data_IF_737152438460
#
_entry.id   IF_737152438460
#
_cell.length_a   1.000
_cell.length_b   1.000
_cell.length_c   1.000
_cell.angle_alpha   90.00
_cell.angle_beta   90.00
_cell.angle_gamma   90.00
#
_symmetry.space_group_name_H-M   'P 1'
#
loop_
_entity.id
_entity.type
_entity.pdbx_description
1 polymer ?
#
# COMPACT_ATOMS: atom_id res chain seq x y z
N UNK A 1 -12.71 -18.14 6.49
CA UNK A 1 -12.70 -17.09 5.39
C UNK A 1 -13.13 -15.90 6.23
N UNK A 2 -12.96 -15.26 5.65
CA UNK A 2 -13.50 -13.92 6.37
C UNK A 2 -14.07 -12.24 5.20
N UNK A 3 -14.69 -12.00 5.04
CA UNK A 3 -15.17 -10.93 4.40
C UNK A 3 -14.86 -9.40 5.95
N UNK A 4 -13.98 -8.82 4.57
CA UNK A 4 -13.96 -7.55 5.32
C UNK A 4 -13.69 -5.99 4.20
N UNK A 5 -14.17 -4.85 5.06
CA UNK A 5 -14.01 -3.86 4.01
C UNK A 5 -13.31 -2.82 3.93
N UNK A 6 -12.44 -2.71 2.44
CA UNK A 6 -11.63 -1.90 2.75
C UNK A 6 -12.24 -0.73 2.58
N UNK A 7 -10.75 -0.28 3.71
CA UNK A 7 -11.10 1.23 4.56
C UNK A 7 -10.63 1.99 3.06
N UNK A 8 -11.92 3.30 3.18
CA UNK A 8 -10.61 4.32 2.45
C UNK A 8 -10.10 5.18 3.14
N UNK A 9 -8.54 5.39 2.96
CA UNK A 9 -7.48 6.02 3.40
C UNK A 9 -7.64 7.62 2.82
N UNK A 10 -7.44 8.64 3.26
CA UNK A 10 -7.24 9.86 2.81
C UNK A 10 -6.02 10.29 2.93
N UNK A 11 -5.35 11.42 2.16
CA UNK A 11 -3.90 11.88 2.43
C UNK A 11 -3.92 12.56 3.97
N UNK A 12 -5.49 12.94 4.29
CA UNK A 12 -5.69 13.97 5.71
C UNK A 12 -5.09 12.88 6.97
N UNK A 13 -5.49 11.26 6.47
CA UNK A 13 -5.50 10.47 7.75
C UNK A 13 -4.02 10.06 7.54
N UNK A 14 -3.13 10.35 7.38
CA UNK A 14 -1.58 9.98 7.15
C UNK A 14 -0.81 11.12 8.33
N UNK A 15 -0.45 10.88 9.32
CA UNK A 15 0.30 11.99 10.60
C UNK A 15 1.84 11.42 10.18
N UNK A 16 2.21 12.92 9.62
CA UNK A 16 3.67 12.93 9.58
C UNK A 16 4.49 13.39 10.36
N UNK A 17 5.57 12.84 10.63
CA UNK A 17 6.53 13.48 11.51
C UNK A 17 7.52 13.73 10.97
N UNK A 18 8.66 14.64 11.67
CA UNK A 18 10.11 15.38 11.14
C UNK A 18 10.39 13.99 10.44
N UNK A 19 10.32 12.48 11.02
CA UNK A 19 11.49 11.74 10.56
C UNK A 19 10.83 10.85 10.41
N UNK A 20 9.36 10.68 9.54
CA UNK A 20 8.13 9.54 8.47
C UNK A 20 9.02 9.72 7.04
N UNK A 21 8.90 8.08 6.89
CA UNK A 21 9.51 7.35 5.43
C UNK A 21 8.48 7.45 5.09
N UNK A 22 8.22 7.69 4.02
CA UNK A 22 6.87 7.74 2.69
C UNK A 22 7.11 7.16 1.36
N UNK A 23 6.68 6.29 1.11
CA UNK A 23 6.99 5.47 -0.22
C UNK A 23 5.94 5.63 -1.37
N UNK A 24 6.57 6.61 -2.71
CA UNK A 24 5.43 6.86 -3.12
C UNK A 24 5.55 6.19 -4.45
N UNK A 25 4.81 4.78 -5.02
CA UNK A 25 4.81 4.16 -5.90
C UNK A 25 3.36 4.51 -7.51
N UNK A 26 4.55 5.50 -8.01
CA UNK A 26 4.16 5.54 -9.36
C UNK A 26 4.17 4.86 -10.50
N UNK A 27 2.61 4.62 -11.32
CA UNK A 27 3.21 3.66 -12.52
C UNK A 27 3.16 2.08 -12.47
N UNK A 28 3.08 1.64 -11.02
CA UNK A 28 3.00 0.48 -10.95
C UNK A 28 2.32 -0.85 -11.67
N UNK A 29 2.62 -1.35 -12.85
CA UNK A 29 1.99 -1.67 -13.77
C UNK A 29 1.42 -3.29 -13.65
N UNK A 30 2.08 -4.08 -12.65
CA UNK A 30 2.25 -5.47 -12.25
C UNK A 30 2.18 -5.66 -10.74
N UNK A 31 0.51 -6.18 -10.53
CA UNK A 31 -0.05 -5.79 -9.20
C UNK A 31 0.49 -7.21 -8.39
N UNK A 32 1.62 -7.67 -8.71
CA UNK A 32 2.17 -8.62 -7.78
C UNK A 32 3.45 -8.06 -7.35
N UNK A 33 3.86 -7.23 -7.80
CA UNK A 33 5.00 -6.26 -7.28
C UNK A 33 4.62 -6.00 -6.39
N UNK A 34 3.28 -5.17 -5.77
CA UNK A 34 2.33 -4.64 -4.89
C UNK A 34 2.80 -4.93 -3.55
N UNK A 35 2.29 -6.10 -3.35
CA UNK A 35 2.33 -6.82 -2.27
C UNK A 35 3.76 -7.30 -1.56
N UNK A 36 4.73 -7.51 -2.18
CA UNK A 36 5.91 -7.50 -2.20
C UNK A 36 7.12 -5.99 -1.26
N UNK A 37 6.35 -4.96 -2.35
CA UNK A 37 6.39 -3.74 -1.50
C UNK A 37 6.28 -3.41 -0.23
N UNK A 38 4.83 -3.81 -0.21
CA UNK A 38 3.76 -3.72 1.02
C UNK A 38 4.46 -4.89 2.83
N UNK A 39 5.08 -5.75 1.87
CA UNK A 39 5.91 -6.73 2.87
C UNK A 39 7.46 -6.13 3.09
N UNK A 40 7.66 -5.36 2.25
CA UNK A 40 9.33 -4.82 2.54
C UNK A 40 9.05 -3.72 3.16
N UNK A 41 7.95 -2.81 3.10
CA UNK A 41 7.89 -1.60 3.87
C UNK A 41 7.38 -1.75 5.33
N UNK A 42 6.41 -2.75 5.75
CA UNK A 42 6.04 -3.52 6.98
C UNK A 42 7.36 -4.00 7.56
N UNK A 43 8.44 -4.42 6.94
CA UNK A 43 9.84 -5.22 7.74
C UNK A 43 10.34 -3.88 8.02
N UNK A 44 10.49 -2.59 7.27
CA UNK A 44 10.80 -1.70 7.57
C UNK A 44 10.91 -0.66 8.12
N UNK A 45 9.83 -0.37 8.74
CA UNK A 45 9.48 0.74 9.50
C UNK A 45 9.00 2.07 8.56
N UNK A 46 8.29 1.92 7.35
CA UNK A 46 7.81 2.74 6.38
C UNK A 46 6.51 3.02 7.26
N UNK A 47 6.32 4.48 7.21
CA UNK A 47 5.29 4.88 8.33
C UNK A 47 3.78 5.14 6.76
N UNK A 48 3.92 5.04 5.75
CA UNK A 48 2.95 5.43 4.76
C UNK A 48 3.37 4.88 3.50
N UNK A 49 2.38 4.37 2.45
CA UNK A 49 2.86 4.09 0.97
C UNK A 49 1.89 4.68 0.11
N UNK A 50 2.29 5.83 -0.38
CA UNK A 50 0.92 6.18 -1.77
C UNK A 50 1.22 5.62 -3.12
N UNK A 51 -0.05 5.03 -3.64
CA UNK A 51 0.24 4.54 -4.68
C UNK A 51 -0.87 5.05 -5.92
N UNK A 52 0.52 5.65 -6.81
CA UNK A 52 -0.15 6.71 -7.63
C UNK A 52 -0.43 5.77 -9.15
N UNK A 53 -1.50 4.71 -9.07
CA UNK A 53 -2.08 3.81 -10.19
C UNK A 53 -3.49 4.01 -9.86
N UNK A 54 -3.97 4.51 -11.68
CA UNK A 54 -5.63 3.89 -11.70
C UNK A 54 -5.64 2.66 -11.86
N UNK A 55 -5.02 2.15 -12.22
CA UNK A 55 -5.39 0.23 -12.30
C UNK A 55 -5.03 -0.50 -11.36
N UNK A 56 -4.29 -0.08 -10.12
CA UNK A 56 -3.96 -1.24 -8.87
C UNK A 56 -5.63 -1.51 -8.15
N UNK A 57 -5.88 -2.20 -8.23
CA UNK A 57 -6.96 -2.65 -7.06
C UNK A 57 -6.26 -3.45 -6.18
N UNK A 58 -6.57 -2.38 -4.39
CA UNK A 58 -5.85 -2.75 -3.54
C UNK A 58 -6.23 -4.22 -3.14
N UNK A 59 -7.56 -4.50 -3.29
CA UNK A 59 -8.07 -5.27 -2.94
C UNK A 59 -8.79 -6.84 -3.89
N UNK A 60 -7.32 -6.64 -4.79
CA UNK A 60 -7.20 -8.09 -5.54
C UNK A 60 -6.41 -8.92 -5.04
N UNK A 61 -7.27 -10.22 -5.31
CA UNK A 61 -7.03 -11.25 -4.42
C UNK A 61 -5.25 -11.75 -4.39
N UNK A 62 -4.73 -11.85 -5.76
CA UNK A 62 -2.99 -11.95 -5.58
C UNK A 62 -2.30 -10.86 -5.05
N UNK A 63 -2.65 -9.45 -4.33
CA UNK A 63 -2.23 -8.55 -4.19
C UNK A 63 -2.16 -8.78 -2.38
N UNK A 64 -3.51 -9.46 -1.81
CA UNK A 64 -4.36 -9.48 -0.71
C UNK A 64 -3.49 -11.37 -0.21
N UNK A 65 -3.11 -11.70 -0.80
CA UNK A 65 -2.33 -13.17 -0.94
C UNK A 65 -0.34 -13.25 -0.76
N UNK A 66 -0.25 -11.95 -1.90
CA UNK A 66 1.46 -11.21 -1.44
C UNK A 66 1.40 -10.42 -0.93
N UNK A 67 1.33 -9.88 0.31
CA UNK A 67 1.00 -8.65 1.46
C UNK A 67 1.29 -9.31 2.48
#
# INVERSE_FOLDING_TARGET
>A
MAVCYLQNKTLDDIYVTNNSIILILDGLEIPGNVGTIIRSADATDIDAIIINNRKTRLNHPKLIRSS
#
